data_IF_191224930010
#
_entry.id   IF_191224930010
#
_cell.length_a   1.000
_cell.length_b   1.000
_cell.length_c   1.000
_cell.angle_alpha   90.00
_cell.angle_beta   90.00
_cell.angle_gamma   90.00
#
_symmetry.space_group_name_H-M   'P 1'
#
loop_
_entity.id
_entity.type
_entity.pdbx_description
1 polymer ?
#
# COMPACT_ATOMS: atom_id res chain seq x y z
N UNK A 1 14.22 -11.19 -0.92
CA UNK A 1 12.72 -10.32 -1.37
C UNK A 1 11.75 -10.75 -2.78
N UNK A 2 10.77 -11.22 -2.85
CA UNK A 2 10.33 -11.66 -4.16
C UNK A 2 9.52 -9.97 -4.12
N UNK A 3 9.44 -9.63 -5.68
CA UNK A 3 9.07 -8.58 -6.03
C UNK A 3 7.41 -8.79 -6.96
N UNK A 4 6.27 -8.26 -6.66
CA UNK A 4 5.06 -8.41 -7.30
C UNK A 4 4.65 -7.15 -8.33
N UNK A 5 4.52 -7.32 -9.18
CA UNK A 5 4.33 -5.92 -10.32
C UNK A 5 2.84 -5.69 -10.10
N UNK A 6 2.52 -4.52 -10.72
CA UNK A 6 0.70 -3.97 -11.58
C UNK A 6 0.90 -5.80 -12.15
N UNK A 7 1.72 -5.68 -13.17
CA UNK A 7 2.15 -7.09 -14.25
C UNK A 7 1.34 -8.74 -13.32
N UNK A 8 1.80 -9.07 -12.24
CA UNK A 8 1.88 -9.83 -11.71
C UNK A 8 -0.01 -10.30 -10.81
N UNK A 9 -0.26 -8.90 -10.44
CA UNK A 9 -2.01 -8.51 -10.32
C UNK A 9 -2.74 -8.86 -11.14
N UNK A 10 -2.45 -8.15 -12.24
CA UNK A 10 -3.43 -8.35 -13.53
C UNK A 10 -3.91 -9.69 -13.85
N UNK A 11 -2.36 -10.50 -14.10
CA UNK A 11 -2.77 -12.17 -14.16
C UNK A 11 -3.56 -12.69 -12.93
N UNK A 12 -3.32 -12.49 -11.88
CA UNK A 12 -4.10 -12.66 -10.70
C UNK A 12 -5.66 -12.55 -11.25
N UNK A 13 -6.20 -11.23 -11.39
CA UNK A 13 -7.39 -10.47 -12.02
C UNK A 13 -8.40 -11.50 -12.88
N UNK A 14 -7.22 -11.60 -13.84
CA UNK A 14 -7.16 -12.46 -15.28
C UNK A 14 -7.59 -13.72 -14.84
N UNK A 15 -7.29 -14.17 -14.02
CA UNK A 15 -7.36 -16.16 -14.05
C UNK A 15 -8.65 -16.06 -12.95
N UNK A 16 -8.77 -14.97 -11.71
CA UNK A 16 -9.84 -15.21 -10.90
C UNK A 16 -11.26 -14.70 -11.88
N UNK A 17 -11.02 -13.47 -12.84
CA UNK A 17 -12.42 -13.34 -13.62
C UNK A 17 -12.72 -14.02 -15.02
N UNK A 18 -11.99 -14.96 -15.25
CA UNK A 18 -11.69 -15.98 -16.67
C UNK A 18 -12.11 -15.16 -17.96
N UNK A 19 -10.53 -14.45 -17.91
CA UNK A 19 -10.55 -13.10 -19.08
C UNK A 19 -9.23 -13.67 -19.32
N UNK A 20 -9.32 -12.91 -20.56
CA UNK A 20 -7.82 -12.51 -20.89
C UNK A 20 -7.17 -10.99 -20.16
N UNK A 21 -5.82 -11.69 -20.17
CA UNK A 21 -5.17 -10.05 -19.72
C UNK A 21 -5.56 -9.12 -20.52
N UNK A 22 -5.54 -8.89 -21.39
CA UNK A 22 -6.10 -7.23 -21.90
C UNK A 22 -6.56 -6.71 -21.52
N UNK A 23 -7.98 -7.58 -20.78
CA UNK A 23 -9.55 -7.33 -20.42
C UNK A 23 -9.25 -6.79 -19.10
N UNK A 24 -8.43 -7.81 -18.09
CA UNK A 24 -8.17 -7.42 -16.90
C UNK A 24 -7.35 -5.78 -16.67
N UNK A 25 -6.70 -5.72 -17.60
CA UNK A 25 -5.47 -4.71 -17.44
C UNK A 25 -5.95 -3.18 -17.04
N UNK A 26 -6.87 -3.24 -17.94
CA UNK A 26 -7.52 -1.58 -17.81
C UNK A 26 -8.09 -1.46 -16.66
N UNK A 27 -8.71 -2.80 -16.01
CA UNK A 27 -9.49 -2.85 -14.62
C UNK A 27 -8.98 -2.49 -13.17
N UNK A 28 -7.67 -3.23 -13.44
CA UNK A 28 -6.78 -2.87 -12.31
C UNK A 28 -5.97 -1.32 -12.57
N UNK A 29 -5.89 -0.73 -13.84
CA UNK A 29 -5.51 0.42 -14.36
C UNK A 29 -6.07 1.41 -13.56
N UNK A 30 -7.31 1.28 -13.82
CA UNK A 30 -8.66 2.11 -13.34
C UNK A 30 -8.55 1.86 -11.87
N UNK A 31 -8.27 0.79 -11.44
CA UNK A 31 -8.35 0.65 -9.65
C UNK A 31 -7.48 1.30 -9.01
N UNK A 32 -6.28 1.44 -9.58
CA UNK A 32 -5.25 2.04 -9.33
C UNK A 32 -4.66 3.62 -9.14
N UNK A 33 -5.44 4.15 -10.28
CA UNK A 33 -5.35 5.65 -10.60
C UNK A 33 -6.45 6.19 -9.39
N UNK A 34 -7.69 5.41 -9.51
CA UNK A 34 -8.80 6.02 -8.24
C UNK A 34 -8.15 5.89 -6.81
N UNK A 35 -7.39 5.11 -6.22
CA UNK A 35 -7.00 4.93 -5.21
C UNK A 35 -5.99 6.09 -5.56
N UNK A 36 -5.00 6.13 -5.70
CA UNK A 36 -3.86 7.71 -5.79
C UNK A 36 -4.67 8.83 -5.75
N UNK A 37 -5.50 8.72 -7.13
CA UNK A 37 -6.15 10.06 -6.99
C UNK A 37 -6.93 10.21 -5.92
N UNK A 38 -7.55 9.58 -4.99
CA UNK A 38 -8.64 9.89 -3.99
C UNK A 38 -7.23 10.29 -2.93
N UNK A 39 -5.90 9.38 -2.64
CA UNK A 39 -5.16 9.87 -2.11
C UNK A 39 -4.38 11.03 -1.83
N UNK A 40 -4.12 11.79 -3.56
CA UNK A 40 -3.75 13.00 -3.51
C UNK A 40 -4.75 14.27 -3.40
N UNK A 41 -6.18 13.78 -3.28
CA UNK A 41 -6.80 14.85 -3.49
C UNK A 41 -7.43 14.74 -1.77
N UNK A 42 -6.63 14.35 -0.98
CA UNK A 42 -6.72 14.58 0.30
C UNK A 42 -6.30 16.50 1.35
N UNK A 43 -7.31 16.94 1.53
CA UNK A 43 -7.04 17.90 2.13
C UNK A 43 -7.88 18.01 3.38
N UNK A 44 -6.90 17.97 4.45
CA UNK A 44 -5.08 17.74 4.10
C UNK A 44 -5.35 16.10 4.63
N UNK A 45 -6.57 15.35 5.10
CA UNK A 45 -6.21 14.26 5.60
C UNK A 45 -7.48 13.56 4.78
N UNK A 46 -7.29 12.14 4.75
CA UNK A 46 -8.61 11.07 4.50
C UNK A 46 -8.07 9.84 4.37
N UNK A 47 -9.16 8.87 4.59
CA UNK A 47 -9.13 7.09 4.72
C UNK A 47 -9.89 6.30 3.56
N UNK A 48 -9.27 5.78 3.65
CA UNK A 48 -9.59 4.71 2.70
C UNK A 48 -10.03 3.45 3.51
N UNK A 49 -10.85 2.79 3.32
CA UNK A 49 -11.36 1.50 4.05
C UNK A 49 -11.75 0.48 3.37
N UNK A 50 -10.91 -0.34 3.03
CA UNK A 50 -10.71 -1.40 2.46
C UNK A 50 -10.81 -2.63 3.32
N UNK A 51 -12.20 -3.04 2.79
CA UNK A 51 -12.58 -4.39 3.93
C UNK A 51 -11.40 -5.28 4.08
N UNK A 52 -11.41 -6.34 5.07
CA UNK A 52 -10.81 -7.71 4.66
C UNK A 52 -8.86 -7.32 4.31
N UNK A 53 -8.78 -5.95 3.74
CA UNK A 53 -7.62 -5.58 3.67
C UNK A 53 -7.08 -4.92 4.06
N UNK A 54 -7.06 -3.44 4.81
CA UNK A 54 -6.58 -2.38 5.41
C UNK A 54 -7.70 -1.43 4.99
N UNK A 55 -6.81 0.04 5.23
CA UNK A 55 -7.07 1.35 5.18
C UNK A 55 -5.69 2.27 5.21
N UNK A 56 -5.83 2.90 3.83
CA UNK A 56 -5.21 3.91 3.93
C UNK A 56 -5.82 4.91 4.59
N UNK A 57 -4.59 5.69 4.63
CA UNK A 57 -4.85 7.33 5.46
C UNK A 57 -3.99 7.82 5.19
N UNK A 58 -4.37 8.90 4.77
CA UNK A 58 -3.77 10.67 5.05
C UNK A 58 -3.11 11.10 5.54
N UNK A 59 -2.12 11.74 6.19
CA UNK A 59 -2.04 12.43 7.69
C UNK A 59 -1.55 13.67 7.27
N UNK A 60 -1.35 14.94 8.17
CA UNK A 60 -0.75 15.97 7.99
C UNK A 60 0.74 15.34 9.27
N UNK A 61 2.04 15.87 8.86
CA UNK A 61 2.95 15.89 9.40
C UNK A 61 3.25 17.47 9.81
N UNK A 62 3.90 17.37 11.17
CA UNK A 62 4.11 18.79 11.63
C UNK A 62 5.65 19.34 11.10
N UNK A 63 5.77 20.48 10.84
CA UNK A 63 6.80 21.32 10.60
C UNK A 63 8.07 20.90 11.53
N UNK A 64 9.48 20.78 10.37
CA UNK A 64 10.25 20.33 11.87
C UNK A 64 11.52 21.62 11.29
N UNK A 65 11.65 23.06 11.82
CA UNK A 65 12.68 23.93 11.64
C UNK A 65 14.08 23.41 11.82
N UNK A 66 14.39 22.53 12.57
CA UNK A 66 15.56 21.75 12.76
C UNK A 66 16.19 20.30 12.43
N UNK A 67 15.38 20.10 11.82
CA UNK A 67 16.09 18.22 11.25
C UNK A 67 17.22 18.40 10.53
N UNK A 68 17.34 17.12 10.66
CA UNK A 68 18.99 17.17 10.28
C UNK A 68 19.10 16.02 9.07
N UNK A 69 19.74 16.26 7.38
CA UNK A 69 19.53 15.69 6.90
C UNK A 69 20.77 14.47 7.29
N UNK A 70 20.59 13.57 6.91
CA UNK A 70 21.43 12.22 7.24
C UNK A 70 22.55 12.26 6.18
N UNK A 71 22.57 12.65 5.29
CA UNK A 71 23.97 12.27 3.89
C UNK A 71 24.54 13.33 4.17
N UNK A 72 24.17 14.85 4.88
CA UNK A 72 24.98 15.89 5.09
C UNK A 72 25.53 16.47 6.37
N UNK A 73 24.51 16.22 7.24
CA UNK A 73 24.56 16.08 8.66
C UNK A 73 23.99 17.69 8.79
N UNK A 74 23.21 18.08 7.62
CA UNK A 74 22.69 19.32 8.18
C UNK A 74 21.79 19.89 8.80
N UNK A 75 21.54 20.92 9.01
CA UNK A 75 20.02 21.41 9.82
C UNK A 75 19.20 22.01 8.58
N UNK A 76 18.50 21.29 8.20
CA UNK A 76 17.30 21.93 7.39
C UNK A 76 15.82 22.03 7.74
N UNK A 77 15.13 22.68 7.24
CA UNK A 77 13.67 23.03 7.53
C UNK A 77 12.85 22.11 6.41
N UNK A 78 11.87 21.83 7.22
CA UNK A 78 11.31 20.59 6.82
C UNK A 78 9.67 20.78 7.09
N UNK A 79 8.70 21.89 6.10
CA UNK A 79 7.28 22.38 6.05
C UNK A 79 7.00 21.04 6.41
N UNK A 80 5.52 21.50 7.29
CA UNK A 80 4.58 20.62 7.59
C UNK A 80 3.92 19.81 6.24
N UNK A 81 3.25 18.88 5.79
CA UNK A 81 3.26 17.76 4.16
C UNK A 81 2.29 17.29 5.12
N UNK A 82 1.94 16.43 3.98
CA UNK A 82 1.37 15.13 3.99
C UNK A 82 1.79 13.85 3.84
N UNK A 83 1.39 13.11 4.46
CA UNK A 83 2.27 11.63 4.65
C UNK A 83 1.09 10.27 4.61
N UNK A 84 1.36 9.67 3.55
CA UNK A 84 0.51 8.62 3.64
C UNK A 84 0.95 7.00 4.35
N UNK A 85 -0.06 6.43 4.90
CA UNK A 85 0.68 5.13 5.29
C UNK A 85 -0.19 4.13 5.47
N UNK A 86 -0.36 2.78 5.19
CA UNK A 86 -1.02 1.38 5.22
C UNK A 86 -1.45 1.03 5.93
N UNK A 87 -2.16 0.82 6.71
CA UNK A 87 -2.51 -0.27 8.05
C UNK A 87 -3.49 -1.56 7.73
N UNK A 88 -2.71 -2.40 7.93
CA UNK A 88 -3.08 -3.75 7.45
C UNK A 88 -4.45 -4.37 8.66
N UNK A 89 -5.70 -4.88 8.13
CA UNK A 89 -6.90 -5.26 8.50
C UNK A 89 -6.53 -6.03 9.53
N UNK A 90 -7.39 -7.00 10.44
CA UNK A 90 -7.12 -7.74 11.72
C UNK A 90 -7.28 -8.92 10.57
N UNK A 91 -7.92 -9.25 9.33
CA UNK A 91 -7.71 -10.41 8.71
C UNK A 91 -6.39 -10.97 8.52
N UNK A 92 -5.68 -9.60 7.84
CA UNK A 92 -3.68 -9.63 7.45
C UNK A 92 -3.04 -9.48 8.59
N UNK A 93 -3.10 -9.36 9.72
CA UNK A 93 -2.52 -9.31 10.70
C UNK A 93 -2.52 -10.33 11.59
N UNK A 94 -3.45 -11.19 11.73
CA UNK A 94 -3.79 -12.87 12.40
C UNK A 94 -2.78 -13.26 11.49
N UNK A 95 -3.20 -13.41 10.20
CA UNK A 95 -2.60 -14.16 8.76
C UNK A 95 -0.90 -14.27 9.06
N UNK A 96 -0.45 -13.16 9.12
CA UNK A 96 0.69 -12.58 8.62
C UNK A 96 1.79 -12.99 10.12
N UNK A 97 1.02 -13.16 11.01
CA UNK A 97 1.28 -13.59 12.79
C UNK A 97 1.81 -14.80 13.34
N UNK A 98 1.34 -15.75 11.83
CA UNK A 98 1.44 -17.08 11.78
C UNK A 98 2.54 -17.63 12.05
N UNK A 99 3.53 -18.52 12.66
CA UNK A 99 5.31 -18.95 12.61
C UNK A 99 5.00 -19.26 11.32
N UNK A 100 6.36 -19.25 11.53
CA UNK A 100 7.00 -19.65 10.01
C UNK A 100 6.62 -20.98 9.91
N UNK A 101 7.25 -21.48 10.88
CA UNK A 101 7.27 -22.61 11.17
C UNK A 101 5.98 -23.69 10.68
N UNK A 102 4.46 -23.43 11.00
CA UNK A 102 3.30 -23.35 10.54
C UNK A 102 3.01 -23.24 8.92
N UNK A 103 3.80 -22.05 8.51
CA UNK A 103 3.76 -21.76 6.85
C UNK A 103 4.48 -22.75 6.20
N UNK A 104 5.75 -23.44 6.64
CA UNK A 104 6.28 -24.35 5.79
C UNK A 104 5.73 -26.03 5.85
N UNK A 105 4.73 -26.06 6.84
CA UNK A 105 4.13 -27.32 7.33
C UNK A 105 3.17 -27.02 5.77
N UNK A 106 2.25 -25.91 5.62
CA UNK A 106 1.71 -26.13 4.80
C UNK A 106 2.04 -25.97 2.95
N UNK A 107 3.06 -25.47 3.00
CA UNK A 107 3.60 -25.38 1.70
C UNK A 107 4.24 -26.76 1.25
N UNK A 108 4.47 -27.69 1.80
CA UNK A 108 4.43 -29.15 1.62
C UNK A 108 3.42 -30.35 0.93
N UNK A 109 2.21 -29.20 1.10
CA UNK A 109 1.33 -29.89 0.65
C UNK A 109 1.40 -29.33 -0.99
#
# INVERSE_FOLDING_TARGET
>A
MITYTKRDIVRRVAESMDVPLNQAEPWVDTIIEALRGTIMEADPTCRIELRDFGVFEVKETKAKPKARNPKTNEVIYVPAHRKTHFKPSKLLKEFLRQPLEELENHKVD
#
